data_IF_552173025705
#
_entry.id   IF_552173025705
#
_cell.length_a   1.000
_cell.length_b   1.000
_cell.length_c   1.000
_cell.angle_alpha   90.00
_cell.angle_beta   90.00
_cell.angle_gamma   90.00
#
_symmetry.space_group_name_H-M   'P 1'
#
loop_
_entity.id
_entity.type
_entity.pdbx_description
1 polymer ?
#
# COMPACT_ATOMS: atom_id res chain seq x y z
N UNK A 1 -3.66 22.62 -4.52
CA UNK A 1 -5.21 22.18 -4.23
C UNK A 1 -4.92 21.68 -2.95
N UNK A 2 -4.85 22.46 -1.96
CA UNK A 2 -4.84 22.53 -1.01
C UNK A 2 -6.40 21.94 0.09
N UNK A 3 -6.17 20.65 0.55
CA UNK A 3 -7.43 20.05 1.04
C UNK A 3 -8.21 20.73 1.75
N UNK A 4 -9.61 21.22 1.63
CA UNK A 4 -10.51 21.64 2.33
C UNK A 4 -10.25 21.51 3.39
N UNK A 5 -10.43 22.13 4.38
CA UNK A 5 -10.38 21.67 6.11
C UNK A 5 -11.92 22.20 6.23
N UNK A 6 -11.96 20.64 6.57
CA UNK A 6 -13.83 20.34 7.31
C UNK A 6 -14.23 19.19 6.02
N UNK A 7 -13.93 18.06 5.12
CA UNK A 7 -14.36 17.18 4.33
C UNK A 7 -14.00 16.15 5.25
N UNK A 8 -12.92 16.13 6.53
CA UNK A 8 -12.41 14.86 6.95
C UNK A 8 -13.32 13.87 7.97
N UNK A 9 -13.44 12.27 6.99
CA UNK A 9 -13.82 11.53 8.09
C UNK A 9 -12.91 11.17 8.96
N UNK A 10 -11.80 11.76 9.50
CA UNK A 10 -10.86 11.16 10.42
C UNK A 10 -11.31 10.95 11.53
N UNK A 11 -12.71 11.36 11.85
CA UNK A 11 -13.10 11.11 13.74
C UNK A 11 -14.08 9.98 13.51
N UNK A 12 -14.57 8.91 12.19
CA UNK A 12 -14.91 7.90 11.99
C UNK A 12 -13.95 6.49 12.64
N UNK A 13 -14.32 5.74 13.63
CA UNK A 13 -13.89 4.91 14.47
C UNK A 13 -13.67 4.03 13.30
N UNK A 14 -12.16 2.81 13.56
CA UNK A 14 -11.77 2.21 12.61
C UNK A 14 -12.32 1.10 12.98
N UNK A 15 -12.35 -0.32 11.93
CA UNK A 15 -12.91 -1.30 11.85
C UNK A 15 -11.12 -1.83 12.43
N UNK A 16 -11.50 -2.86 13.89
CA UNK A 16 -10.28 -3.49 13.81
C UNK A 16 -10.69 -4.62 14.31
N UNK A 17 -9.30 -5.45 13.38
CA UNK A 17 -9.56 -7.11 13.70
C UNK A 17 -8.45 -7.81 14.25
N UNK A 18 -8.74 -7.95 15.48
CA UNK A 18 -7.91 -8.79 16.67
C UNK A 18 -7.72 -10.08 15.76
N UNK A 19 -6.61 -10.66 15.53
CA UNK A 19 -5.93 -11.88 14.78
C UNK A 19 -4.88 -12.09 15.67
N UNK A 20 -4.80 -13.64 15.60
CA UNK A 20 -3.40 -13.93 16.32
C UNK A 20 -2.02 -13.03 15.41
N UNK A 21 -1.19 -12.03 16.20
CA UNK A 21 0.02 -11.96 16.27
C UNK A 21 0.24 -11.01 15.07
N UNK A 22 -0.98 -10.09 15.15
CA UNK A 22 -1.16 -9.00 14.04
C UNK A 22 -2.57 -7.91 14.89
N UNK A 23 -1.74 -6.60 14.63
CA UNK A 23 -2.93 -5.45 15.02
C UNK A 23 -3.36 -4.70 13.22
N UNK A 24 -4.48 -4.98 12.97
CA UNK A 24 -5.20 -4.95 11.98
C UNK A 24 -6.12 -3.35 11.75
N UNK A 25 -6.23 -2.52 11.09
CA UNK A 25 -7.11 -1.60 11.28
C UNK A 25 -7.34 -0.54 10.32
N UNK A 26 -8.32 -0.55 9.70
CA UNK A 26 -9.03 -0.01 8.35
C UNK A 26 -9.79 0.96 8.61
N UNK A 27 -9.82 2.40 7.87
CA UNK A 27 -10.85 2.99 7.63
C UNK A 27 -11.46 3.25 6.36
N UNK A 28 -12.79 2.64 5.97
CA UNK A 28 -13.05 2.67 4.42
C UNK A 28 -13.44 4.03 3.87
N UNK A 29 -13.53 5.13 4.45
CA UNK A 29 -13.87 5.98 3.79
C UNK A 29 -12.83 7.19 4.30
N UNK A 30 -11.54 7.19 5.56
CA UNK A 30 -10.73 7.92 5.48
C UNK A 30 -10.03 9.01 4.91
N UNK A 31 -10.09 9.26 3.57
CA UNK A 31 -9.98 10.39 2.51
C UNK A 31 -11.30 10.34 1.36
N UNK A 32 -12.14 11.33 1.47
CA UNK A 32 -13.29 11.23 1.19
C UNK A 32 -13.52 11.24 -0.55
N UNK A 33 -14.38 10.82 -0.82
CA UNK A 33 -14.18 10.08 -2.49
C UNK A 33 -13.81 11.38 -3.71
N UNK A 34 -14.59 12.24 -3.41
CA UNK A 34 -13.81 13.23 -4.20
C UNK A 34 -12.88 13.38 -4.09
N UNK A 35 -12.03 13.58 -3.03
CA UNK A 35 -10.47 13.88 -2.77
C UNK A 35 -9.51 12.68 -3.28
N UNK A 36 -10.21 11.24 -2.76
CA UNK A 36 -9.42 10.00 -3.70
C UNK A 36 -9.65 9.96 -5.42
N UNK A 37 -10.51 10.83 -5.62
CA UNK A 37 -11.05 10.21 -7.23
C UNK A 37 -9.98 11.62 -8.11
N UNK A 38 -10.00 12.89 -7.50
CA UNK A 38 -9.11 13.88 -8.13
C UNK A 38 -7.89 13.11 -7.68
N UNK A 39 -6.86 12.59 -6.11
CA UNK A 39 -5.69 12.17 -5.99
C UNK A 39 -5.00 11.02 -7.19
N UNK A 40 -6.07 10.02 -7.52
CA UNK A 40 -5.94 9.29 -7.94
C UNK A 40 -5.30 9.79 -9.43
N UNK A 41 -6.37 11.00 -10.17
CA UNK A 41 -6.50 11.16 -11.54
C UNK A 41 -4.94 12.09 -11.58
N UNK A 42 -4.73 13.08 -10.56
CA UNK A 42 -3.54 13.35 -10.79
C UNK A 42 -1.98 12.75 -10.39
N UNK A 43 -2.27 11.83 -9.61
CA UNK A 43 -0.65 10.59 -9.47
C UNK A 43 -0.99 10.02 -10.79
N UNK A 44 -1.88 9.90 -11.54
CA UNK A 44 -1.99 8.57 -13.00
C UNK A 44 -1.43 9.65 -13.85
N UNK A 45 -1.99 10.63 -14.18
CA UNK A 45 -0.97 11.78 -15.13
C UNK A 45 0.64 12.40 -14.78
N UNK A 46 1.08 12.71 -13.29
CA UNK A 46 1.80 13.05 -13.14
C UNK A 46 3.20 12.16 -12.68
N UNK A 47 2.98 10.94 -11.99
CA UNK A 47 3.91 10.47 -12.04
C UNK A 47 4.18 9.34 -12.95
N UNK A 48 5.82 9.28 -13.23
CA UNK A 48 6.38 8.41 -14.06
C UNK A 48 6.45 6.84 -13.74
N UNK A 49 5.36 6.08 -14.14
CA UNK A 49 4.50 4.71 -13.44
C UNK A 49 5.89 3.61 -14.28
N UNK A 50 6.61 3.09 -13.87
CA UNK A 50 7.76 1.73 -14.56
C UNK A 50 6.79 0.64 -14.33
N UNK A 51 6.99 -0.24 -15.33
CA UNK A 51 7.33 -1.84 -14.60
C UNK A 51 8.55 -2.49 -14.54
N UNK A 52 8.57 -2.64 -13.58
CA UNK A 52 9.97 -3.45 -13.46
C UNK A 52 9.64 -4.77 -13.83
N UNK A 53 10.97 -5.79 -13.67
CA UNK A 53 10.63 -7.07 -14.23
C UNK A 53 11.48 -7.73 -12.97
N UNK A 54 11.12 -8.98 -11.93
CA UNK A 54 12.07 -9.33 -10.79
C UNK A 54 12.39 -10.68 -11.77
N UNK A 55 13.69 -11.89 -10.86
CA UNK A 55 13.98 -12.53 -11.16
C UNK A 55 13.10 -14.15 -10.79
N UNK A 56 12.59 -14.24 -11.05
CA UNK A 56 11.26 -16.00 -10.98
C UNK A 56 11.86 -17.16 -12.07
N UNK A 57 12.50 -18.15 -10.90
CA UNK A 57 12.77 -19.67 -11.50
C UNK A 57 14.53 -19.17 -12.61
N UNK A 58 15.34 -18.14 -12.18
CA UNK A 58 16.49 -18.10 -13.37
C UNK A 58 15.54 -16.78 -14.13
N UNK A 59 14.69 -16.46 -14.28
CA UNK A 59 14.13 -15.73 -15.92
C UNK A 59 13.44 -14.45 -15.28
N UNK A 60 13.82 -13.63 -16.17
CA UNK A 60 13.51 -11.92 -15.85
C UNK A 60 11.81 -11.94 -15.97
N UNK A 61 10.94 -11.89 -15.05
CA UNK A 61 9.49 -11.71 -15.59
C UNK A 61 8.94 -10.51 -15.51
N UNK A 62 8.30 -10.03 -15.92
CA UNK A 62 7.65 -8.37 -15.80
C UNK A 62 6.59 -8.87 -14.40
N UNK A 63 6.24 -7.33 -13.80
CA UNK A 63 5.69 -7.47 -12.52
C UNK A 63 4.32 -7.31 -13.20
N UNK A 64 2.76 -7.97 -12.98
CA UNK A 64 1.79 -7.34 -13.36
C UNK A 64 1.51 -6.41 -13.11
N UNK A 65 2.04 -5.23 -12.53
CA UNK A 65 1.60 -4.11 -12.33
C UNK A 65 2.30 -3.03 -12.65
N UNK A 66 2.00 -1.43 -12.77
CA UNK A 66 3.35 -0.70 -12.30
C UNK A 66 3.33 0.12 -11.31
N UNK A 67 4.44 0.15 -11.05
CA UNK A 67 4.65 0.97 -9.32
C UNK A 67 6.04 2.28 -9.79
N UNK A 68 6.12 2.87 -8.63
CA UNK A 68 6.75 3.71 -8.36
C UNK A 68 7.20 3.94 -6.77
N UNK A 69 8.80 4.04 -6.69
CA UNK A 69 9.26 3.81 -4.81
C UNK A 69 9.50 5.30 -5.07
N UNK A 70 8.78 5.84 -3.84
CA UNK A 70 9.50 7.06 -3.19
C UNK A 70 10.15 7.36 -1.84
N UNK A 71 10.83 7.89 -1.39
CA UNK A 71 11.36 7.67 -0.10
C UNK A 71 12.75 9.09 0.36
N UNK A 72 12.82 9.02 1.43
CA UNK A 72 14.47 9.74 1.77
C UNK A 72 15.50 9.24 1.41
N UNK A 73 16.55 10.04 0.83
CA UNK A 73 17.67 9.31 0.13
C UNK A 73 18.05 7.93 0.52
N UNK A 74 18.19 7.71 1.29
CA UNK A 74 18.46 6.15 2.58
C UNK A 74 17.56 5.20 2.21
N UNK A 75 16.40 5.33 1.94
CA UNK A 75 15.22 4.52 1.55
C UNK A 75 15.63 3.31 0.67
N UNK A 76 17.01 2.89 0.21
CA UNK A 76 17.29 1.73 -0.81
C UNK A 76 16.12 0.56 -0.12
N UNK A 77 16.12 -0.57 -0.84
CA UNK A 77 15.05 -1.56 -0.64
C UNK A 77 15.84 -3.05 -1.30
N UNK A 78 16.08 -3.85 -1.11
CA UNK A 78 16.18 -5.70 -2.21
C UNK A 78 15.56 -6.00 -2.44
N UNK A 79 14.92 -6.16 -3.41
CA UNK A 79 13.74 -6.95 -3.60
C UNK A 79 14.10 -7.75 -5.07
N UNK A 80 13.56 -9.86 -4.90
CA UNK A 80 13.90 -10.40 -5.93
C UNK A 80 15.61 -10.04 -6.43
N UNK A 81 16.29 -9.90 -5.76
CA UNK A 81 17.86 -9.38 -6.41
C UNK A 81 17.91 -8.27 -7.23
N UNK A 82 17.10 -7.56 -6.73
CA UNK A 82 17.51 -6.21 -7.94
C UNK A 82 17.22 -4.93 -5.95
N UNK A 83 18.05 -4.03 -6.20
CA UNK A 83 18.00 -2.83 -5.47
C UNK A 83 16.81 -1.77 -5.68
N UNK A 84 16.00 -1.26 -5.19
CA UNK A 84 15.23 -0.26 -5.80
C UNK A 84 15.98 1.07 -5.25
N UNK A 85 15.96 2.12 -5.95
CA UNK A 85 16.36 3.42 -4.98
C UNK A 85 15.10 4.64 -5.18
N UNK A 86 14.87 5.10 -4.22
CA UNK A 86 13.69 5.74 -4.19
C UNK A 86 14.22 7.17 -5.34
N UNK A 87 12.77 7.46 -6.19
CA UNK A 87 12.67 9.01 -6.64
C UNK A 87 13.02 9.69 -5.96
N UNK A 88 12.90 10.91 -5.96
CA UNK A 88 12.19 12.03 -5.32
C UNK A 88 10.82 12.21 -5.09
N UNK A 89 10.44 12.60 -3.58
CA UNK A 89 9.12 13.13 -3.40
C UNK A 89 8.34 13.55 -4.49
N UNK A 90 6.77 13.38 -4.82
CA UNK A 90 6.14 13.90 -5.43
C UNK A 90 5.89 14.87 -4.26
N UNK A 91 5.17 16.37 -4.59
CA UNK A 91 4.32 17.25 -3.16
C UNK A 91 3.62 16.47 -2.44
N UNK A 92 2.90 16.12 -3.43
CA UNK A 92 1.47 15.25 -2.67
C UNK A 92 1.29 13.85 -1.99
N UNK A 93 2.63 13.39 -2.74
CA UNK A 93 2.98 12.14 -1.84
C UNK A 93 3.66 12.39 -0.86
N UNK A 94 4.44 13.15 -0.41
CA UNK A 94 4.88 13.53 0.78
C UNK A 94 3.67 14.43 2.18
N UNK A 95 3.33 15.04 1.62
CA UNK A 95 2.38 15.57 2.62
C UNK A 95 1.47 14.61 2.85
N UNK A 96 0.80 13.75 1.98
CA UNK A 96 0.25 12.42 2.48
C UNK A 96 0.79 11.34 3.34
N UNK A 97 2.11 11.23 3.10
CA UNK A 97 2.90 10.56 4.45
C UNK A 97 3.03 11.29 5.76
N UNK A 98 3.37 12.39 5.57
CA UNK A 98 3.01 13.29 7.18
C UNK A 98 1.61 12.91 7.61
N UNK A 99 0.54 13.10 6.58
CA UNK A 99 -0.85 13.15 7.18
C UNK A 99 -1.03 11.78 8.09
N UNK A 100 -0.75 11.03 7.16
CA UNK A 100 -0.88 9.33 7.50
C UNK A 100 -0.03 9.05 8.91
N UNK A 101 1.11 9.86 8.82
CA UNK A 101 2.02 9.73 10.00
C UNK A 101 1.38 10.37 11.18
N UNK A 102 0.72 11.33 11.06
CA UNK A 102 0.40 12.44 11.98
C UNK A 102 -0.68 11.67 12.33
N UNK A 103 -1.34 10.90 11.71
CA UNK A 103 -3.05 10.47 11.90
C UNK A 103 -2.97 8.90 12.65
N UNK A 104 -1.73 8.15 12.61
CA UNK A 104 -1.81 6.90 13.01
C UNK A 104 -0.95 6.81 14.10
N UNK A 105 -0.10 7.90 14.21
CA UNK A 105 1.08 8.09 15.46
C UNK A 105 2.17 7.38 15.03
N UNK A 106 2.54 6.41 13.65
CA UNK A 106 3.34 5.85 13.04
C UNK A 106 4.20 7.15 12.53
N UNK A 107 5.81 7.11 12.31
CA UNK A 107 6.68 7.61 11.32
C UNK A 107 6.63 6.60 10.17
N UNK A 108 6.18 7.02 8.92
CA UNK A 108 6.68 6.67 7.55
C UNK A 108 7.89 7.64 6.77
N UNK A 109 8.54 7.11 6.13
CA UNK A 109 9.66 8.14 5.16
C UNK A 109 10.02 7.50 3.67
N UNK A 110 9.10 6.29 3.23
CA UNK A 110 9.02 5.94 2.14
C UNK A 110 7.88 5.45 1.53
N UNK A 111 7.54 5.25 0.39
CA UNK A 111 6.13 4.13 -0.26
C UNK A 111 6.33 3.60 -1.27
N UNK A 112 5.90 2.73 -1.73
CA UNK A 112 5.56 2.34 -2.84
C UNK A 112 4.47 2.40 -3.29
N UNK A 113 4.17 2.76 -4.66
CA UNK A 113 2.75 3.23 -5.47
C UNK A 113 2.69 2.09 -6.22
N UNK A 114 1.77 1.73 -6.08
CA UNK A 114 1.32 0.45 -7.48
C UNK A 114 0.01 0.65 -8.04
N UNK A 115 0.25 0.86 -8.88
CA UNK A 115 -0.84 0.96 -10.20
C UNK A 115 -1.23 -0.48 -10.88
N UNK A 116 -2.20 -0.91 -10.73
CA UNK A 116 -3.25 -2.11 -11.09
C UNK A 116 -4.01 -1.17 -12.39
N UNK A 117 -3.65 -1.28 -13.79
CA UNK A 117 -4.84 -1.02 -14.61
C UNK A 117 -6.12 -1.94 -14.82
N UNK A 118 -6.15 -2.51 -14.43
CA UNK A 118 -7.52 -3.52 -14.21
C UNK A 118 -7.91 -4.46 -13.00
N UNK A 119 -8.45 -5.27 -12.98
CA UNK A 119 -9.14 -6.64 -12.70
C UNK A 119 -7.74 -7.86 -12.66
N UNK A 120 -7.16 -8.03 -14.03
CA UNK A 120 -6.22 -8.93 -14.44
C UNK A 120 -4.61 -8.86 -13.31
N UNK A 121 -4.46 -7.16 -13.00
CA UNK A 121 -3.30 -7.06 -12.77
C UNK A 121 -3.31 -7.22 -11.01
N UNK A 122 -2.76 -7.80 -10.42
CA UNK A 122 -2.92 -8.59 -9.74
C UNK A 122 -1.54 -8.53 -7.92
N UNK A 123 -1.30 -8.79 -7.01
CA UNK A 123 -0.45 -9.24 -6.27
C UNK A 123 -0.63 -10.61 -5.82
N UNK A 124 0.27 -11.61 -5.65
CA UNK A 124 0.55 -13.11 -5.46
C UNK A 124 0.59 -12.45 -3.57
N UNK A 125 0.20 -14.16 -3.49
CA UNK A 125 0.78 -14.15 -1.73
C UNK A 125 1.76 -13.93 -1.23
N UNK A 126 1.94 -12.89 -0.24
CA UNK A 126 3.43 -11.96 0.10
C UNK A 126 3.09 -11.25 1.87
N UNK A 127 4.67 -11.32 1.90
CA UNK A 127 3.93 -10.24 3.30
C UNK A 127 5.43 -9.24 2.80
N UNK A 128 5.24 -7.96 3.68
CA UNK A 128 6.02 -7.06 3.61
C UNK A 128 7.88 -7.28 4.79
N UNK A 129 8.30 -7.72 4.22
CA UNK A 129 9.55 -8.56 5.12
C UNK A 129 10.56 -8.55 4.83
N UNK A 130 10.80 -7.57 4.30
CA UNK A 130 12.41 -7.19 3.61
C UNK A 130 13.33 -6.62 4.55
N UNK A 131 14.57 -6.94 5.12
CA UNK A 131 15.05 -6.63 5.73
C UNK A 131 15.72 -5.58 6.66
N UNK A 132 15.01 -4.40 5.22
CA UNK A 132 15.43 -3.17 5.60
C UNK A 132 14.27 -2.51 6.13
N UNK A 133 13.01 -3.07 6.68
CA UNK A 133 11.98 -2.57 7.19
C UNK A 133 11.97 -3.16 8.65
N UNK A 134 13.19 -3.81 8.76
CA UNK A 134 13.43 -3.86 10.47
C UNK A 134 12.48 -5.09 11.29
N UNK A 135 12.61 -4.95 12.30
CA UNK A 135 11.12 -6.29 13.07
C UNK A 135 10.33 -5.49 13.20
N UNK A 136 8.93 -6.27 12.87
CA UNK A 136 7.29 -6.08 13.31
C UNK A 136 7.16 -4.88 12.35
N UNK A 137 7.36 -4.56 11.24
CA UNK A 137 7.15 -3.18 10.53
C UNK A 137 5.70 -2.60 10.00
N UNK A 138 5.97 -1.39 10.60
CA UNK A 138 4.15 -1.02 10.24
C UNK A 138 3.85 -0.96 9.02
N UNK A 139 2.91 -1.07 8.65
CA UNK A 139 2.79 -1.00 6.97
C UNK A 139 1.49 -0.09 6.69
N UNK A 140 0.90 0.92 6.52
CA UNK A 140 -0.43 1.93 6.12
C UNK A 140 -0.33 1.83 4.76
N UNK A 141 -1.37 1.68 4.22
CA UNK A 141 -2.12 1.40 3.09
C UNK A 141 -3.14 1.92 2.79
N UNK A 142 -2.98 3.37 1.32
CA UNK A 142 -3.86 3.89 1.06
C UNK A 142 -4.77 3.48 0.15
N UNK A 143 -6.05 3.44 -0.21
CA UNK A 143 -6.19 3.06 -1.72
C UNK A 143 -7.24 3.74 -2.36
N UNK A 144 -6.49 3.97 -3.99
CA UNK A 144 -7.58 5.31 -4.68
C UNK A 144 -8.00 4.23 -5.82
N UNK A 145 -9.05 4.50 -6.39
CA UNK A 145 -10.09 4.02 -7.20
C UNK A 145 -10.61 3.16 -7.21
N UNK A 146 -10.85 1.87 -8.18
CA UNK A 146 -11.29 0.59 -8.24
C UNK A 146 -11.48 -0.33 -6.69
N UNK A 147 -12.51 -0.41 -6.17
CA UNK A 147 -12.56 -1.28 -5.12
C UNK A 147 -12.42 -2.84 -5.61
N UNK A 148 -10.77 -3.10 -4.25
CA UNK A 148 -9.99 -4.29 -4.79
C UNK A 148 -10.56 -4.97 -3.52
N UNK A 149 -10.42 -6.27 -3.43
CA UNK A 149 -10.71 -7.28 -2.89
C UNK A 149 -9.52 -7.37 -2.27
N UNK A 150 -9.09 -7.49 -0.84
CA UNK A 150 -7.78 -7.94 -0.14
C UNK A 150 -8.02 -9.21 0.94
N UNK A 151 -7.27 -10.09 0.60
CA UNK A 151 -6.88 -11.30 1.37
C UNK A 151 -6.02 -11.51 2.40
N UNK A 152 -5.83 -11.83 3.58
CA UNK A 152 -4.86 -12.36 4.37
C UNK A 152 -5.17 -13.68 4.62
N UNK A 153 -4.05 -14.50 5.24
CA UNK A 153 -3.88 -16.20 5.48
C UNK A 153 -2.94 -16.03 6.83
N UNK A 154 -2.70 -16.82 7.51
CA UNK A 154 -1.79 -17.21 8.62
C UNK A 154 -1.10 -17.90 7.83
N UNK A 155 0.09 -18.28 8.41
CA UNK A 155 1.23 -18.97 7.86
C UNK A 155 1.03 -19.92 8.36
N UNK A 156 0.91 -20.94 9.41
CA UNK A 156 0.65 -21.82 10.61
C UNK A 156 -0.45 -22.24 11.16
N UNK A 157 -1.55 -21.69 10.93
CA UNK A 157 -2.90 -21.24 11.92
C UNK A 157 -3.88 -21.40 10.71
N UNK A 158 -5.23 -21.85 10.57
CA UNK A 158 -6.15 -21.49 9.86
C UNK A 158 -7.21 -20.74 10.04
N UNK A 159 -6.64 -19.29 9.71
CA UNK A 159 -6.78 -17.87 10.10
C UNK A 159 -7.19 -17.40 8.93
N UNK A 160 -8.48 -17.02 8.07
CA UNK A 160 -7.96 -16.25 7.04
C UNK A 160 -9.21 -14.83 6.75
N UNK A 161 -8.94 -13.75 6.19
CA UNK A 161 -9.70 -13.05 6.13
C UNK A 161 -9.57 -12.68 4.80
N UNK A 162 -10.93 -11.78 4.48
CA UNK A 162 -11.07 -11.09 3.16
C UNK A 162 -11.65 -10.26 3.57
N UNK A 163 -11.51 -8.45 2.97
CA UNK A 163 -12.75 -7.55 3.10
C UNK A 163 -12.19 -6.65 1.48
N UNK A 164 -13.05 -5.80 1.34
CA UNK A 164 -13.09 -5.02 0.15
C UNK A 164 -12.04 -3.69 1.05
N UNK A 165 -11.60 -3.20 -0.26
CA UNK A 165 -10.57 -1.70 -0.18
C UNK A 165 -11.07 -0.97 -0.75
N UNK A 166 -12.33 0.16 -0.72
CA UNK A 166 -12.85 1.10 -1.53
C UNK A 166 -11.73 2.21 -1.86
N UNK A 167 -11.89 3.09 -3.09
CA UNK A 167 -11.40 4.15 -3.11
C UNK A 167 -11.69 5.18 -1.73
N UNK A 168 -10.16 5.79 -1.22
CA UNK A 168 -9.56 6.39 -0.01
C UNK A 168 -9.71 5.75 1.41
N UNK A 169 -10.07 4.02 0.91
CA UNK A 169 -9.62 3.68 2.48
C UNK A 169 -8.50 3.66 2.74
N UNK A 170 -7.83 3.40 4.03
CA UNK A 170 -6.82 3.56 4.87
C UNK A 170 -6.66 2.04 5.57
N UNK A 171 -5.46 1.29 4.81
CA UNK A 171 -5.36 -0.13 6.04
C UNK A 171 -4.09 0.34 6.45
N UNK A 172 -4.14 -0.20 7.68
CA UNK A 172 -3.39 -0.27 8.89
C UNK A 172 -2.64 -2.00 9.59
N UNK A 173 -1.36 -2.18 9.08
CA UNK A 173 -0.88 -3.27 9.60
C UNK A 173 0.43 -3.15 10.31
N UNK A 174 0.18 -4.12 11.16
CA UNK A 174 0.98 -3.81 12.64
C UNK A 174 1.03 -4.85 13.48
N UNK A 175 2.33 -5.24 14.19
CA UNK A 175 2.49 -6.22 15.17
C UNK A 175 2.98 -7.06 14.22
N UNK A 176 3.50 -8.13 14.75
CA UNK A 176 4.22 -9.40 13.84
C UNK A 176 3.61 -9.74 12.86
N UNK A 177 2.38 -9.17 12.25
CA UNK A 177 2.11 -9.25 11.21
C UNK A 177 2.99 -9.82 9.66
N UNK A 178 3.54 -9.02 9.54
CA UNK A 178 4.65 -9.23 8.12
C UNK A 178 5.17 -11.03 8.24
N UNK A 179 5.75 -11.14 9.64
CA UNK A 179 5.99 -12.13 9.83
C UNK A 179 5.43 -13.63 10.04
N UNK A 180 4.09 -13.40 10.31
CA UNK A 180 3.15 -14.41 10.86
C UNK A 180 2.11 -14.58 9.81
N UNK A 181 1.65 -13.66 8.95
CA UNK A 181 0.52 -13.38 7.65
C UNK A 181 1.17 -13.37 6.44
N UNK A 182 0.72 -13.88 5.38
CA UNK A 182 0.57 -13.53 4.03
C UNK A 182 -0.86 -12.97 3.72
N UNK A 183 -0.41 -11.48 2.84
CA UNK A 183 -1.44 -11.05 2.22
C UNK A 183 -1.69 -11.12 1.10
N UNK A 184 -2.65 -10.54 0.06
CA UNK A 184 -2.97 -10.96 -1.28
C UNK A 184 -3.74 -10.16 -2.03
N UNK A 185 -3.51 -9.48 -3.24
CA UNK A 185 -4.56 -8.66 -4.01
C UNK A 185 -5.08 -9.71 -4.95
N UNK A 186 -5.66 -10.52 -5.05
CA UNK A 186 -6.31 -11.55 -6.10
C UNK A 186 -6.86 -11.24 -7.46
N UNK A 187 -6.95 -11.60 -8.54
CA UNK A 187 -7.49 -11.50 -10.01
C UNK A 187 -8.84 -11.43 -9.40
N UNK A 188 -9.12 -10.25 -9.96
CA UNK A 188 -10.98 -9.24 -10.60
C UNK A 188 -11.01 -9.34 -11.66
N UNK A 189 -11.29 -10.26 -12.63
CA UNK A 189 -11.50 -10.12 -13.98
C UNK A 189 -12.88 -9.05 -14.27
N UNK A 190 -13.83 -9.33 -13.58
CA UNK A 190 -14.54 -8.01 -13.99
C UNK A 190 -14.77 -6.59 -13.88
N UNK A 191 -13.54 -5.98 -13.01
CA UNK A 191 -13.01 -5.01 -12.76
C UNK A 191 -11.94 -4.49 -13.94
N UNK A 192 -12.54 -3.28 -14.54
CA UNK A 192 -11.99 -3.06 -15.72
C UNK A 192 -11.27 -1.20 -15.70
N UNK A 193 -11.55 -1.04 -14.84
CA UNK A 193 -11.21 0.39 -14.15
C UNK A 193 -9.75 0.25 -13.12
N UNK A 194 -8.86 1.15 -13.34
CA UNK A 194 -7.36 1.62 -12.09
C UNK A 194 -7.87 1.25 -10.87
N UNK A 195 -6.36 0.72 -10.33
CA UNK A 195 -6.94 1.45 -8.95
C UNK A 195 -5.07 1.59 -8.76
N UNK A 196 -5.35 2.78 -7.57
CA UNK A 196 -4.06 2.93 -7.26
C UNK A 196 -3.21 2.47 -6.09
N UNK A 197 -2.77 2.00 -5.59
CA UNK A 197 -2.49 2.02 -3.61
C UNK A 197 -0.98 2.23 -3.36
N UNK A 198 -1.02 3.28 -2.46
CA UNK A 198 0.17 3.73 -1.81
C UNK A 198 0.97 2.80 -0.81
N UNK A 199 1.56 2.46 -0.05
CA UNK A 199 2.18 1.44 0.51
C UNK A 199 2.77 2.03 1.40
N UNK A 200 2.77 2.78 2.32
CA UNK A 200 3.52 3.38 3.48
C UNK A 200 4.77 3.05 3.75
N UNK A 201 5.77 3.08 4.46
CA UNK A 201 7.04 1.91 5.31
C UNK A 201 7.88 3.07 5.89
N UNK A 202 8.35 2.64 6.67
CA UNK A 202 9.43 3.08 7.29
C UNK A 202 10.86 2.38 6.88
N UNK A 203 12.04 3.05 7.09
CA UNK A 203 13.37 2.49 7.01
C UNK A 203 14.33 3.05 7.36
N UNK A 204 15.26 2.73 8.36
CA UNK A 204 16.35 3.02 9.50
C UNK A 204 17.41 3.40 8.25
N UNK A 205 17.99 4.10 8.87
CA UNK A 205 19.23 5.48 8.32
C UNK A 205 20.24 4.67 8.81
#
# INVERSE_FOLDING_TARGET
MTRQPGSDNRQKAAEHFSVPNADIQLWPDWLPRSNSDALQQQLEHQLRWAQDSIMMFGKPVKIPRQQVWMGEPHCHYRYSGMTFSPQPWHPLVKQLTEEISDFTGYHFNCVLLNLYQDGQQHMGWHADNEPELGIDPVIASLSLGSTRRFELKHRHQPWQLAWDLPSGSLLLMAGACQQHWLHRLPKQSRITQSRVSLTFRYIAA
#
